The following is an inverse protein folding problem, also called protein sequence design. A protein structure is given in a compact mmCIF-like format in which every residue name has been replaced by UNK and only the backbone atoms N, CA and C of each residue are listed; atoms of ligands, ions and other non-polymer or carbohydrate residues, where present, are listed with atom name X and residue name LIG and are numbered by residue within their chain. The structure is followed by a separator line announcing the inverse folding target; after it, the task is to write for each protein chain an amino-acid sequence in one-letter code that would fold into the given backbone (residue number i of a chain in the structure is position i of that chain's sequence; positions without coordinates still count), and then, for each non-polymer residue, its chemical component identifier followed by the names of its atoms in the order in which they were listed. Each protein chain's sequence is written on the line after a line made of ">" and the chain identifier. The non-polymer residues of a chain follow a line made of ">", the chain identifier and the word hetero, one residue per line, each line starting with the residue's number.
data_IF_124889348277
#
_entry.id   IF_124889348277
#
_cell.length_a   1.000
_cell.length_b   1.000
_cell.length_c   1.000
_cell.angle_alpha   90.00
_cell.angle_beta   90.00
_cell.angle_gamma   90.00
#
_symmetry.space_group_name_H-M   'P 1'
#
loop_
_entity.id
_entity.type
_entity.pdbx_description
1 polymer ?
#
# COMPACT_ATOMS: atom_id res chain seq x y z
N UNK A 1 -8.94 -7.81 -3.82
CA UNK A 1 -9.21 -6.58 -3.16
C UNK A 1 -7.72 -6.76 -2.55
N UNK A 2 -6.54 -5.37 -3.00
CA UNK A 2 -5.01 -5.13 -3.03
C UNK A 2 -5.19 -3.86 -2.30
N UNK A 3 -4.09 -3.68 -1.60
CA UNK A 3 -3.82 -2.63 -1.22
C UNK A 3 -2.34 -1.82 -3.05
N UNK A 4 -2.21 -0.97 -2.69
CA UNK A 4 -2.02 0.33 -3.58
C UNK A 4 -0.57 -0.24 -3.80
N UNK A 5 0.55 -0.35 -4.49
CA UNK A 5 1.82 -0.90 -4.74
C UNK A 5 2.32 -1.46 -5.85
N UNK A 6 3.64 -1.03 -5.98
CA UNK A 6 4.26 -1.58 -7.09
C UNK A 6 5.89 -1.81 -6.94
N UNK A 7 6.38 -1.54 -8.15
CA UNK A 7 8.10 -1.61 -8.46
C UNK A 7 9.03 -0.45 -7.98
N UNK A 8 9.88 -0.52 -6.90
CA UNK A 8 10.56 0.64 -6.03
C UNK A 8 11.44 0.57 -7.52
N UNK A 9 11.35 1.82 -8.03
CA UNK A 9 12.10 2.16 -9.42
C UNK A 9 13.55 2.52 -8.35
N UNK A 10 14.64 2.27 -9.80
CA UNK A 10 16.31 2.36 -10.02
C UNK A 10 16.66 3.47 -9.07
N UNK A 11 17.09 3.74 -7.36
CA UNK A 11 17.27 4.98 -6.94
C UNK A 11 15.98 5.28 -6.07
N UNK A 12 15.06 4.90 -6.36
CA UNK A 12 13.79 5.48 -5.56
C UNK A 12 13.65 4.80 -3.87
N UNK A 13 13.77 5.70 -2.81
CA UNK A 13 13.30 5.37 -2.00
C UNK A 13 12.35 4.45 -1.73
N UNK A 14 12.16 3.44 -1.06
CA UNK A 14 10.44 2.69 -0.86
C UNK A 14 9.31 3.84 -0.34
N UNK A 15 9.45 4.15 0.56
CA UNK A 15 9.03 5.39 0.76
C UNK A 15 7.93 6.68 -0.21
N UNK A 16 9.08 6.35 -1.01
CA UNK A 16 8.60 7.48 -2.38
C UNK A 16 7.91 6.58 -3.25
N UNK A 17 8.04 5.78 -3.64
CA UNK A 17 7.53 4.50 -4.37
C UNK A 17 6.10 4.34 -3.95
N UNK A 18 6.14 3.90 -2.33
CA UNK A 18 5.04 3.82 -2.10
C UNK A 18 3.58 5.30 -1.63
N UNK A 19 4.09 6.51 -1.63
CA UNK A 19 3.55 7.56 -1.62
C UNK A 19 3.30 7.68 -3.53
N UNK A 20 3.90 7.55 -4.25
CA UNK A 20 3.71 7.56 -5.88
C UNK A 20 2.38 6.48 -5.96
N UNK A 21 2.80 5.31 -6.09
CA UNK A 21 1.66 3.80 -6.19
C UNK A 21 0.23 4.56 -5.58
N UNK A 22 0.13 5.09 -4.08
CA UNK A 22 -0.90 5.81 -3.30
C UNK A 22 -1.75 6.28 -4.27
N UNK A 23 -0.89 7.53 -4.88
CA UNK A 23 -0.88 8.34 -5.18
C UNK A 23 -2.41 8.39 -7.36
N UNK A 24 -1.08 7.37 -8.13
CA UNK A 24 -1.29 7.20 -9.35
C UNK A 24 -2.45 5.96 -9.11
N UNK A 25 -2.64 5.34 -8.35
CA UNK A 25 -3.64 4.18 -8.33
C UNK A 25 -5.31 4.59 -7.78
N UNK A 26 -4.93 5.56 -7.10
CA UNK A 26 -6.54 5.89 -5.95
C UNK A 26 -6.60 7.60 -6.19
N UNK A 27 -5.56 8.14 -6.46
CA UNK A 27 -5.64 10.03 -6.48
C UNK A 27 -5.68 10.41 -5.11
N UNK A 28 -5.55 9.39 -4.15
CA UNK A 28 -4.92 10.03 -2.58
C UNK A 28 -3.67 10.19 -2.15
N UNK A 29 -3.54 11.05 -1.23
CA UNK A 29 -1.82 11.04 -0.50
C UNK A 29 -2.11 11.31 0.60
N UNK A 30 -1.30 10.14 1.47
CA UNK A 30 -1.26 10.01 2.89
C UNK A 30 -0.74 11.40 2.86
N UNK A 31 -0.75 11.80 4.51
CA UNK A 31 -0.34 13.47 4.89
C UNK A 31 1.09 12.33 5.62
N UNK A 32 1.19 11.05 5.93
CA UNK A 32 2.57 10.66 6.80
C UNK A 32 2.45 9.38 6.35
N UNK A 33 3.21 8.66 5.77
CA UNK A 33 3.71 7.20 6.12
C UNK A 33 4.67 6.63 7.10
N UNK A 34 4.51 5.41 7.71
CA UNK A 34 4.67 4.43 8.67
C UNK A 34 5.12 3.52 7.81
N UNK A 35 6.37 2.95 8.12
CA UNK A 35 6.90 1.45 7.88
C UNK A 35 6.90 0.57 8.66
N UNK A 36 5.98 -0.10 8.43
CA UNK A 36 5.27 -1.40 9.59
C UNK A 36 6.09 -2.56 9.26
N UNK A 37 6.44 -3.16 8.32
CA UNK A 37 7.52 -4.39 7.72
C UNK A 37 7.93 -4.60 6.31
N UNK A 38 9.25 -4.97 6.25
CA UNK A 38 10.20 -5.85 5.04
C UNK A 38 9.78 -7.06 5.52
N UNK A 39 9.77 -8.06 4.16
CA UNK A 39 9.51 -9.00 4.24
C UNK A 39 9.76 -9.51 3.26
N UNK A 40 10.06 -10.55 3.14
CA UNK A 40 10.52 -11.93 2.01
C UNK A 40 9.42 -12.93 1.20
N UNK A 41 8.39 -12.79 0.58
CA UNK A 41 7.17 -13.39 0.04
C UNK A 41 7.14 -14.80 -0.45
N UNK A 42 8.60 -14.92 -1.01
CA UNK A 42 9.01 -15.93 -1.81
C UNK A 42 10.55 -16.18 -2.09
N UNK A 43 10.56 -16.40 -0.07
CA UNK A 43 11.60 -16.95 0.57
C UNK A 43 12.22 -18.79 -0.35
N UNK A 44 13.58 -18.63 -0.71
CA UNK A 44 14.65 -19.71 -1.36
C UNK A 44 13.79 -19.80 -3.20
N UNK A 45 13.07 -18.70 -3.56
CA UNK A 45 12.88 -18.79 -5.11
C UNK A 45 13.48 -17.30 -5.42
N UNK A 46 13.15 -16.32 -5.24
CA UNK A 46 13.36 -14.98 -5.85
C UNK A 46 13.62 -13.99 -5.05
N UNK A 47 14.91 -13.51 -4.52
CA UNK A 47 14.91 -12.27 -3.64
C UNK A 47 13.63 -11.28 -4.24
N UNK A 48 13.17 -10.76 -3.45
CA UNK A 48 11.96 -9.97 -3.12
C UNK A 48 11.37 -9.07 -2.37
N UNK A 49 12.04 -8.00 -1.55
CA UNK A 49 11.85 -7.55 -0.41
C UNK A 49 10.40 -6.73 -0.45
N UNK A 50 9.15 -7.36 0.06
CA UNK A 50 8.39 -6.09 0.17
C UNK A 50 7.82 -5.50 1.62
N UNK A 51 7.84 -4.00 1.06
CA UNK A 51 8.01 -3.00 2.11
C UNK A 51 6.88 -2.64 2.33
N UNK A 52 5.95 -2.94 3.54
CA UNK A 52 4.58 -2.53 3.64
C UNK A 52 4.75 -0.97 4.54
N UNK A 53 3.74 -0.06 4.02
CA UNK A 53 3.27 0.88 4.37
C UNK A 53 1.90 0.93 5.17
N UNK A 54 2.00 1.92 5.81
CA UNK A 54 0.90 2.87 7.12
C UNK A 54 0.62 4.06 6.31
N UNK A 55 -0.70 4.19 5.65
CA UNK A 55 -1.07 5.75 5.19
C UNK A 55 -1.72 6.93 5.98
N UNK A 56 -1.74 7.65 7.09
CA UNK A 56 -2.61 8.18 7.78
C UNK A 56 -3.24 10.12 6.93
N UNK A 57 -4.04 9.98 7.45
CA UNK A 57 -4.77 11.77 6.70
C UNK A 57 -4.45 11.78 5.10
N UNK A 58 -4.70 10.94 4.89
CA UNK A 58 -4.98 11.12 2.78
C UNK A 58 -6.07 12.20 2.53
N UNK A 59 -5.56 12.99 1.36
CA UNK A 59 -6.35 13.64 1.19
C UNK A 59 -6.31 13.47 -0.41
N UNK A 60 -7.73 13.60 -0.76
CA UNK A 60 -7.83 13.74 -2.20
C UNK A 60 -6.67 14.93 -3.55
N UNK A 61 -5.63 14.28 -4.62
CA UNK A 61 -5.11 15.37 -4.88
C UNK A 61 -5.18 15.47 -6.36
N UNK A 62 -6.22 13.86 -6.87
CA UNK A 62 -6.37 13.92 -8.48
C UNK A 62 -7.13 12.89 -8.68
N UNK A 63 -7.73 12.61 -10.15
CA UNK A 63 -8.26 11.61 -9.95
C UNK A 63 -6.80 10.21 -10.77
N UNK A 64 -7.00 8.60 -10.41
CA UNK A 64 -6.10 7.68 -10.51
C UNK A 64 -5.28 8.39 -12.20
N UNK A 65 -4.11 7.93 -12.36
CA UNK A 65 -3.82 7.78 -13.61
C UNK A 65 -3.11 6.34 -13.88
N UNK A 66 -3.08 5.48 -13.00
CA UNK A 66 -3.43 3.83 -13.34
C UNK A 66 -4.92 3.19 -12.76
N UNK A 67 -5.43 3.11 -14.21
CA UNK A 67 -6.98 2.54 -14.21
C UNK A 67 -6.63 0.64 -14.40
N UNK A 68 -5.44 0.28 -14.87
CA UNK A 68 -5.28 -1.63 -14.87
C UNK A 68 -5.65 -1.85 -13.67
N UNK A 69 -4.26 -1.31 -12.88
CA UNK A 69 -4.31 -2.21 -11.13
C UNK A 69 -5.46 -1.53 -10.15
N UNK A 70 -5.90 -0.36 -10.76
CA UNK A 70 -7.19 0.63 -9.78
C UNK A 70 -8.74 0.18 -10.53
N UNK A 71 -9.03 -0.93 -10.64
CA UNK A 71 -10.54 -1.19 -10.90
C UNK A 71 -11.44 -0.57 -10.04
N UNK A 72 -11.36 -0.45 -8.95
CA UNK A 72 -12.37 -0.18 -7.76
C UNK A 72 -11.62 0.24 -6.79
N UNK A 73 -12.02 1.96 -6.77
CA UNK A 73 -11.22 2.40 -4.97
C UNK A 73 -12.71 2.59 -4.25
N UNK A 74 -12.79 2.33 -2.83
CA UNK A 74 -13.83 2.37 -2.23
C UNK A 74 -12.81 2.60 -0.49
N UNK A 75 -13.44 3.67 0.19
CA UNK A 75 -12.97 3.47 1.70
C UNK A 75 -13.87 2.59 2.63
N UNK A 76 -12.75 1.97 2.85
CA UNK A 76 -13.89 0.28 3.66
C UNK A 76 -13.47 0.56 5.27
N UNK A 77 -14.28 0.54 5.97
CA UNK A 77 -14.36 0.54 7.89
C UNK A 77 -13.50 -0.55 8.66
N UNK A 78 -12.35 -0.14 9.01
CA UNK A 78 -10.98 -0.79 9.44
C UNK A 78 -12.05 -2.20 9.91
N UNK A 79 -12.97 -2.01 10.49
CA UNK A 79 -13.98 -3.35 11.34
C UNK A 79 -14.05 -4.74 10.35
N UNK A 80 -14.38 -4.27 8.87
CA UNK A 80 -14.50 -4.93 7.64
C UNK A 80 -13.18 -6.16 7.70
N UNK A 81 -12.05 -5.16 8.03
CA UNK A 81 -10.24 -6.27 7.98
C UNK A 81 -10.45 -6.87 9.24
N UNK A 82 -11.04 -6.89 10.45
CA UNK A 82 -10.62 -7.15 11.67
C UNK A 82 -11.80 -8.46 11.85
N UNK A 83 -11.95 -9.43 10.69
CA UNK A 83 -11.97 -11.10 10.67
C UNK A 83 -11.57 -11.06 12.41
N UNK A 84 -12.91 -11.94 13.26
CA UNK A 84 -12.77 -12.01 14.75
C UNK A 84 -10.80 -13.50 14.85
N UNK A 85 -9.72 -12.88 14.88
CA UNK A 85 -8.59 -13.07 15.08
C UNK A 85 -8.66 -13.38 16.86
N UNK A 86 -8.90 -15.05 17.30
CA UNK A 86 -9.50 -15.27 18.43
C UNK A 86 -8.35 -14.42 19.44
N UNK A 87 -7.87 -13.32 20.17
CA UNK A 87 -7.19 -12.88 21.53
C UNK A 87 -6.06 -13.82 21.49
N UNK A 88 -5.10 -14.17 21.47
CA UNK A 88 -3.76 -14.85 21.62
C UNK A 88 -4.13 -14.48 23.41
N UNK A 89 -4.21 -14.82 24.38
CA UNK A 89 -4.10 -14.78 25.81
C UNK A 89 -3.19 -14.96 25.88
#
# INVERSE_FOLDING_TARGET
>A
MGAPGGIVDAGEEPAATALREVVEETGWRPKTLEHVVTYQPMVGMVDSPHEIFVGHGAERVGEPTDLEEAGHIEWVPWQIFRGSWPAVS
#
